data_IF_194296038879
#
_entry.id   IF_194296038879
#
_cell.length_a   1.000
_cell.length_b   1.000
_cell.length_c   1.000
_cell.angle_alpha   90.00
_cell.angle_beta   90.00
_cell.angle_gamma   90.00
#
_symmetry.space_group_name_H-M   'P 1'
#
loop_
_entity.id
_entity.type
_entity.pdbx_description
1 polymer ?
#
# COMPACT_ATOMS: atom_id res chain seq x y z
N UNK A 1 7.38 2.79 11.67
CA UNK A 1 6.41 2.01 11.29
C UNK A 1 6.73 0.38 10.87
N UNK A 2 5.45 -0.67 11.43
CA UNK A 2 6.07 -2.33 11.14
C UNK A 2 6.44 -2.72 9.81
N UNK A 3 7.40 -3.59 9.50
CA UNK A 3 7.84 -3.84 8.31
C UNK A 3 6.70 -4.91 8.05
N UNK A 4 6.15 -5.12 6.59
CA UNK A 4 5.35 -6.13 6.23
C UNK A 4 5.88 -6.82 4.91
N UNK A 5 6.71 -8.44 5.07
CA UNK A 5 7.01 -8.91 3.91
C UNK A 5 6.29 -9.14 2.56
N UNK A 6 7.02 -9.04 1.73
CA UNK A 6 6.10 -8.92 0.66
C UNK A 6 5.97 -10.26 -0.03
N UNK A 7 4.59 -10.83 -0.49
CA UNK A 7 4.36 -12.52 -0.74
C UNK A 7 4.15 -12.45 -2.03
N UNK A 8 4.97 -13.01 -2.79
CA UNK A 8 5.15 -13.00 -5.00
C UNK A 8 4.05 -14.26 -5.11
N UNK A 9 3.06 -13.98 -5.90
CA UNK A 9 2.00 -14.62 -5.84
C UNK A 9 2.76 -15.62 -6.92
N UNK A 10 2.24 -17.08 -7.08
CA UNK A 10 2.72 -17.79 -8.12
C UNK A 10 1.62 -18.59 -9.00
N UNK A 11 1.61 -18.75 -10.10
CA UNK A 11 0.32 -19.56 -10.93
C UNK A 11 0.02 -21.20 -10.30
N UNK A 12 0.91 -21.67 -8.96
CA UNK A 12 0.35 -22.79 -8.63
C UNK A 12 -0.03 -22.07 -6.93
N UNK A 13 -0.31 -20.68 -6.84
CA UNK A 13 -1.00 -20.19 -5.54
C UNK A 13 0.30 -19.90 -4.57
N UNK A 14 0.06 -19.39 -3.82
CA UNK A 14 0.82 -18.59 -2.56
C UNK A 14 0.07 -18.46 -1.43
N UNK A 15 0.68 -19.04 -0.67
CA UNK A 15 0.47 -18.72 1.23
C UNK A 15 0.32 -17.55 1.36
N UNK A 16 -1.09 -16.91 1.66
CA UNK A 16 -1.10 -15.19 2.14
C UNK A 16 -0.58 -15.20 3.67
N UNK A 17 0.11 -14.11 3.46
CA UNK A 17 0.83 -13.96 4.75
C UNK A 17 0.11 -12.80 4.89
N UNK A 18 -0.56 -12.19 6.16
CA UNK A 18 -1.41 -11.31 7.07
C UNK A 18 -0.59 -11.19 8.34
N UNK A 19 -0.67 -9.81 8.42
CA UNK A 19 0.32 -9.57 10.20
C UNK A 19 -0.97 -8.26 10.66
N UNK A 20 -1.00 -8.37 11.89
CA UNK A 20 -1.93 -6.85 12.49
C UNK A 20 -1.30 -5.87 11.85
N UNK A 21 -2.03 -4.51 12.16
CA UNK A 21 -1.79 -3.28 11.69
C UNK A 21 -1.06 -3.06 12.69
N UNK A 22 0.33 -2.17 12.65
CA UNK A 22 0.81 -1.07 13.55
C UNK A 22 -0.05 0.17 13.79
N UNK A 23 0.05 0.44 15.36
CA UNK A 23 -0.73 1.73 15.44
C UNK A 23 0.27 2.80 15.07
N UNK A 24 1.61 2.56 14.29
CA UNK A 24 2.17 3.46 13.90
C UNK A 24 2.64 3.22 12.42
N UNK A 25 1.65 2.56 11.48
CA UNK A 25 1.81 2.71 10.31
C UNK A 25 2.45 1.51 10.12
N UNK A 26 2.32 0.76 8.78
CA UNK A 26 3.40 -0.08 7.95
C UNK A 26 3.66 0.09 6.99
N UNK A 27 4.77 -0.47 6.83
CA UNK A 27 5.74 -0.33 5.71
C UNK A 27 5.65 -1.36 4.68
N UNK A 28 6.12 -1.66 3.09
CA UNK A 28 6.51 -2.70 2.61
C UNK A 28 7.26 -2.18 1.49
N UNK A 29 8.56 -2.91 1.28
CA UNK A 29 9.36 -3.10 -0.12
C UNK A 29 8.71 -2.82 -1.18
N UNK A 30 8.68 -1.73 -2.08
CA UNK A 30 7.75 -1.64 -3.64
C UNK A 30 9.09 -1.70 -4.34
N UNK A 31 9.30 -2.56 -5.60
CA UNK A 31 10.47 -1.92 -6.67
C UNK A 31 10.16 -1.36 -7.92
N UNK A 32 9.04 -0.53 -7.71
CA UNK A 32 8.56 0.27 -8.29
C UNK A 32 8.16 -0.08 -10.04
N UNK A 33 7.66 -1.16 -9.81
CA UNK A 33 7.53 -1.96 -10.92
C UNK A 33 5.94 -2.24 -11.24
N UNK A 34 5.04 -1.12 -10.50
CA UNK A 34 3.54 -1.43 -10.55
C UNK A 34 2.58 -2.77 -10.23
N UNK A 35 3.47 -3.42 -9.91
CA UNK A 35 2.85 -4.99 -9.34
C UNK A 35 2.90 -5.53 -7.98
N UNK A 36 3.12 -4.29 -7.30
CA UNK A 36 2.95 -4.39 -5.81
C UNK A 36 1.51 -3.80 -5.46
N UNK A 37 0.64 -4.71 -4.32
CA UNK A 37 -0.59 -4.16 -4.19
C UNK A 37 -0.67 -4.71 -2.87
N UNK A 38 -1.40 -3.54 -1.41
CA UNK A 38 -1.96 -4.39 -0.06
C UNK A 38 -3.24 -4.65 -0.46
N UNK A 39 -3.42 -6.30 1.00
CA UNK A 39 -4.60 -6.25 0.84
C UNK A 39 -4.81 -5.92 2.52
N UNK A 40 -6.00 -4.53 2.63
CA UNK A 40 -6.03 -4.61 3.98
C UNK A 40 -7.55 -5.07 4.68
N UNK A 41 -7.75 -6.01 5.72
CA UNK A 41 -9.12 -6.19 5.79
C UNK A 41 -9.34 -5.56 7.15
N UNK A 42 -10.76 -4.94 7.35
CA UNK A 42 -10.75 -4.22 8.61
C UNK A 42 -12.06 -5.00 9.36
N UNK A 43 -11.76 -5.81 10.73
CA UNK A 43 -12.22 -6.69 11.52
C UNK A 43 -13.48 -5.55 12.36
N UNK A 44 -12.50 -4.70 12.57
CA UNK A 44 -13.08 -3.55 13.33
C UNK A 44 -15.38 -3.07 13.50
N UNK A 45 -15.84 -2.86 14.12
CA UNK A 45 -16.85 -2.39 14.18
C UNK A 45 -17.51 -0.36 13.16
N UNK A 46 -16.00 -0.22 13.00
CA UNK A 46 -15.99 1.21 12.75
C UNK A 46 -15.71 1.08 10.68
N UNK A 47 -16.00 2.67 10.49
CA UNK A 47 -14.80 2.71 9.07
C UNK A 47 -13.24 2.77 9.07
N UNK A 48 -11.94 2.41 8.54
CA UNK A 48 -11.05 2.37 8.02
C UNK A 48 -10.76 3.01 7.47
N UNK A 49 -9.77 4.07 7.80
CA UNK A 49 -9.35 5.21 6.77
C UNK A 49 -7.75 4.77 6.47
N UNK A 50 -7.64 3.80 5.33
CA UNK A 50 -6.02 3.83 4.75
C UNK A 50 -5.57 5.16 4.12
N UNK A 51 -4.66 5.66 4.37
CA UNK A 51 -3.94 6.92 3.40
C UNK A 51 -2.75 6.54 3.64
N UNK A 52 -2.16 6.65 1.67
CA UNK A 52 -0.61 6.41 1.73
C UNK A 52 -0.21 7.94 1.06
N UNK A 53 0.46 8.49 1.48
CA UNK A 53 0.95 9.79 1.16
C UNK A 53 2.06 9.42 0.07
N UNK A 54 2.59 10.62 -1.11
CA UNK A 54 3.50 10.41 -2.38
C UNK A 54 4.59 11.32 -1.24
N UNK A 55 5.87 10.41 -1.49
CA UNK A 55 6.72 10.39 -0.58
C UNK A 55 7.93 11.07 -1.53
N UNK A 56 7.67 10.69 -3.30
CA UNK A 56 8.61 11.35 -4.21
C UNK A 56 7.86 12.01 -4.81
N UNK A 57 8.38 13.32 -4.61
CA UNK A 57 7.33 14.28 -5.81
C UNK A 57 8.37 14.35 -7.09
N UNK A 58 7.84 12.91 -8.01
CA UNK A 58 7.93 13.22 -9.12
C UNK A 58 7.18 13.46 -9.49
N UNK A 59 7.25 15.12 -9.31
CA UNK A 59 6.73 16.19 -10.05
C UNK A 59 6.38 16.28 -11.44
N UNK A 60 5.05 15.84 -11.83
CA UNK A 60 4.39 15.97 -13.41
C UNK A 60 4.52 17.35 -13.33
N UNK A 61 5.05 18.07 -13.90
CA UNK A 61 5.60 19.31 -14.72
C UNK A 61 4.56 19.68 -15.29
N UNK A 62 3.28 20.29 -15.32
CA UNK A 62 2.32 20.96 -16.01
C UNK A 62 2.61 22.16 -16.57
N UNK A 63 3.07 22.27 -17.86
CA UNK A 63 3.08 23.82 -18.51
C UNK A 63 2.14 24.57 -17.82
N UNK A 64 2.56 25.68 -17.13
CA UNK A 64 1.59 26.86 -16.60
C UNK A 64 1.32 26.74 -14.70
N UNK A 65 1.25 25.51 -14.44
CA UNK A 65 0.68 25.28 -13.04
C UNK A 65 2.15 24.81 -12.06
N UNK A 66 3.25 24.13 -12.86
CA UNK A 66 4.47 23.93 -11.88
C UNK A 66 4.51 22.49 -11.51
N UNK A 67 5.66 21.83 -10.97
CA UNK A 67 5.53 20.83 -10.21
C UNK A 67 4.67 20.18 -9.26
N UNK A 68 3.49 19.50 -9.83
CA UNK A 68 2.18 18.78 -9.21
C UNK A 68 3.10 17.26 -8.66
N UNK A 69 2.97 17.19 -7.54
CA UNK A 69 2.57 16.01 -6.69
C UNK A 69 1.60 14.75 -6.69
N UNK A 70 1.88 13.87 -6.92
CA UNK A 70 0.93 12.67 -6.98
C UNK A 70 0.07 13.15 -5.32
N UNK A 71 -1.76 13.12 -5.89
CA UNK A 71 -2.24 13.36 -4.61
C UNK A 71 -2.16 11.90 -3.45
N UNK A 72 -2.63 12.34 -2.54
CA UNK A 72 -2.36 11.13 -1.40
C UNK A 72 -3.63 10.32 -1.48
N UNK A 73 -3.69 8.99 -1.72
CA UNK A 73 -4.40 8.04 -1.39
C UNK A 73 -5.21 7.59 -0.67
N UNK A 74 -6.34 8.12 0.04
CA UNK A 74 -6.93 8.25 0.95
C UNK A 74 -8.43 6.80 0.95
N UNK A 75 -8.26 6.05 1.42
CA UNK A 75 -9.52 4.70 0.75
C UNK A 75 -10.00 4.67 2.67
N UNK A 76 -11.06 4.20 2.33
CA UNK A 76 -12.22 4.27 3.30
C UNK A 76 -12.75 2.66 3.05
N UNK A 77 -12.36 1.96 4.40
CA UNK A 77 -12.92 0.60 4.47
C UNK A 77 -14.12 0.40 5.34
N UNK A 78 -15.02 -0.11 4.50
CA UNK A 78 -15.99 -0.37 5.69
C UNK A 78 -16.18 -0.93 6.83
N UNK A 79 -16.45 -1.30 8.16
CA UNK A 79 -16.78 -2.13 9.46
C UNK A 79 -16.79 -3.87 8.68
N UNK A 80 -16.10 -4.53 8.94
CA UNK A 80 -16.28 -6.07 8.20
C UNK A 80 -16.02 -5.93 6.84
N UNK A 81 -15.39 -5.16 5.95
CA UNK A 81 -15.06 -5.00 4.58
C UNK A 81 -13.37 -5.27 4.58
N UNK A 82 -12.71 -5.36 3.26
CA UNK A 82 -11.57 -5.31 3.16
C UNK A 82 -11.43 -4.63 1.37
N UNK A 83 -9.99 -4.12 1.39
CA UNK A 83 -10.13 -3.30 0.09
C UNK A 83 -8.54 -3.69 -0.09
N UNK A 84 -8.23 -4.52 -1.21
CA UNK A 84 -6.77 -4.36 -1.65
C UNK A 84 -6.92 -2.83 -2.80
N UNK A 85 -5.41 -2.22 -2.37
CA UNK A 85 -5.07 -0.83 -2.74
C UNK A 85 -3.57 -1.31 -3.13
N UNK A 86 -3.94 -0.46 -4.52
CA UNK A 86 -2.63 -0.81 -5.62
C UNK A 86 -3.05 -0.40 -6.92
N UNK A 87 -2.33 -0.77 -7.53
CA UNK A 87 -0.70 -0.89 -7.98
C UNK A 87 0.28 0.64 -7.37
N UNK A 88 1.13 0.01 -6.81
CA UNK A 88 1.85 1.50 -6.45
C UNK A 88 3.07 1.86 -7.29
N UNK A 89 3.34 3.27 -7.91
CA UNK A 89 4.51 3.38 -8.80
C UNK A 89 5.24 4.03 -8.26
N UNK A 90 6.59 4.66 -8.16
CA UNK A 90 8.01 4.56 -7.72
C UNK A 90 7.50 6.14 -6.39
N UNK A 91 6.61 7.35 -6.87
CA UNK A 91 6.32 8.14 -6.29
C UNK A 91 5.66 8.18 -5.24
N UNK A 92 5.07 6.83 -4.73
CA UNK A 92 4.75 6.77 -3.19
C UNK A 92 6.02 6.21 -2.55
N UNK A 93 6.85 5.79 -3.19
CA UNK A 93 8.43 5.38 -2.61
C UNK A 93 9.01 6.32 -1.39
N UNK A 94 9.66 5.67 -0.87
CA UNK A 94 10.27 6.69 0.55
C UNK A 94 11.63 6.90 -0.46
N UNK A 95 12.92 7.25 0.50
CA UNK A 95 14.13 7.28 0.15
C UNK A 95 14.96 5.49 0.32
N UNK A 96 14.05 4.79 1.24
CA UNK A 96 14.42 3.12 1.37
C UNK A 96 13.41 2.78 0.54
N UNK A 97 13.08 2.65 -0.46
CA UNK A 97 12.39 2.12 -1.55
C UNK A 97 10.90 1.51 -0.86
N UNK A 98 10.54 1.68 -0.08
CA UNK A 98 9.21 1.55 0.78
C UNK A 98 8.14 2.41 0.97
N UNK A 99 6.80 1.55 0.69
CA UNK A 99 5.39 2.66 0.67
C UNK A 99 5.17 2.37 1.74
N UNK A 100 4.58 3.47 2.16
CA UNK A 100 3.78 3.46 3.83
C UNK A 100 2.63 3.66 3.76
N UNK A 101 1.84 2.95 4.26
CA UNK A 101 0.64 3.21 5.09
C UNK A 101 0.39 3.72 6.63
N UNK A 102 -0.60 4.41 6.54
CA UNK A 102 -0.77 4.90 7.72
C UNK A 102 -2.64 4.66 8.17
N UNK A 103 -2.75 4.37 8.76
CA UNK A 103 -3.86 4.03 9.49
C UNK A 103 -4.74 4.91 10.14
N UNK A 104 -6.09 4.90 10.10
CA UNK A 104 -6.75 5.97 11.48
C UNK A 104 -6.95 5.37 12.77
N UNK A 105 -6.91 3.89 12.41
CA UNK A 105 -6.99 2.81 13.47
C UNK A 105 -6.67 1.47 13.06
N UNK A 106 -5.88 0.64 14.08
CA UNK A 106 -5.26 -0.70 13.56
C UNK A 106 -5.31 -1.69 14.22
N UNK A 107 -6.33 -1.46 15.63
CA UNK A 107 -7.01 -2.95 16.73
C UNK A 107 -7.47 -3.91 16.73
N UNK A 108 -7.46 -3.82 14.95
CA UNK A 108 -8.43 -5.15 14.08
C UNK A 108 -8.47 -5.08 12.95
N UNK A 109 -6.97 -4.56 12.65
CA UNK A 109 -6.56 -4.47 11.46
C UNK A 109 -5.52 -5.61 10.99
N UNK A 110 -5.86 -6.08 9.64
CA UNK A 110 -4.64 -7.27 9.44
C UNK A 110 -4.61 -6.95 7.91
N UNK A 111 -3.28 -6.65 7.52
CA UNK A 111 -2.81 -6.22 6.54
C UNK A 111 -1.65 -7.13 5.48
N UNK A 112 -1.74 -7.47 4.46
CA UNK A 112 -1.05 -8.31 3.79
C UNK A 112 -0.33 -7.46 2.52
N UNK A 113 1.04 -7.38 2.58
CA UNK A 113 1.59 -6.85 1.01
C UNK A 113 1.86 -8.34 0.13
N UNK A 114 1.58 -7.77 -1.27
CA UNK A 114 0.97 -9.07 -2.12
C UNK A 114 1.98 -8.34 -3.66
N UNK A 115 2.29 -8.83 -4.37
CA UNK A 115 3.61 -8.70 -5.92
C UNK A 115 3.00 -9.61 -6.68
N UNK A 116 2.34 -9.30 -7.98
CA UNK A 116 2.29 -9.88 -9.44
C UNK A 116 3.70 -10.43 -9.70
N UNK A 117 3.83 -11.75 -10.30
CA UNK A 117 4.98 -11.66 -10.62
C UNK A 117 4.96 -11.65 -12.48
N UNK A 118 6.60 -11.47 -12.24
CA UNK A 118 7.02 -10.73 -14.28
C UNK A 118 6.37 -11.68 -15.06
N UNK A 119 5.43 -11.03 -15.83
CA UNK A 119 5.69 -11.87 -17.39
C UNK A 119 6.87 -12.49 -17.87
N UNK A 120 6.88 -13.60 -17.79
CA UNK A 120 7.94 -14.19 -18.26
C UNK A 120 7.33 -14.76 -19.87
N UNK A 121 7.61 -13.89 -21.11
CA UNK A 121 7.47 -14.25 -22.29
C UNK A 121 8.57 -15.49 -22.91
#
# INVERSE_FOLDING_TARGET
MAQIPVTTLSPAGSATVYQAASAGGDAFNNPSDERSFVHVKNGSGGTLTVTIAPTQATAVKIPGVGALAPPSRVISIAAGADAMIGPFTAAYMDANNNVNLAYSSATSVTVGAFRLPAQSY
#
